data_IF_862080173408
#
_entry.id   IF_862080173408
#
_cell.length_a   1.000
_cell.length_b   1.000
_cell.length_c   1.000
_cell.angle_alpha   90.00
_cell.angle_beta   90.00
_cell.angle_gamma   90.00
#
_symmetry.space_group_name_H-M   'P 1'
#
loop_
_entity.id
_entity.type
_entity.pdbx_description
1 polymer ?
#
# COMPACT_ATOMS: atom_id res chain seq x y z
N UNK A 1 -24.90 -37.91 -4.90
CA UNK A 1 -23.78 -37.49 -5.03
C UNK A 1 -23.50 -36.77 -6.09
N UNK A 2 -23.53 -35.63 -5.74
CA UNK A 2 -22.98 -34.41 -6.80
C UNK A 2 -22.35 -33.78 -6.06
N UNK A 3 -20.70 -33.91 -6.37
CA UNK A 3 -20.07 -32.54 -6.11
C UNK A 3 -20.41 -31.01 -6.09
N UNK A 4 -20.61 -30.37 -5.40
CA UNK A 4 -20.45 -28.93 -5.48
C UNK A 4 -19.09 -28.58 -6.44
N UNK A 5 -19.38 -27.50 -6.94
CA UNK A 5 -17.85 -27.04 -7.45
C UNK A 5 -17.40 -26.22 -7.05
N UNK A 6 -15.65 -26.79 -6.83
CA UNK A 6 -14.79 -25.83 -6.16
C UNK A 6 -15.20 -24.31 -6.29
N UNK A 7 -15.44 -24.14 -4.77
CA UNK A 7 -15.42 -22.33 -5.03
C UNK A 7 -14.23 -22.00 -5.73
N UNK A 8 -14.20 -21.40 -6.51
CA UNK A 8 -12.83 -20.57 -7.53
C UNK A 8 -12.66 -19.87 -6.41
N UNK A 9 -11.23 -19.65 -6.36
CA UNK A 9 -10.51 -17.98 -5.41
C UNK A 9 -10.76 -17.04 -6.13
N UNK A 10 -11.26 -17.10 -7.34
CA UNK A 10 -10.79 -15.84 -8.33
C UNK A 10 -11.71 -14.84 -8.53
N UNK A 11 -12.50 -14.42 -7.57
CA UNK A 11 -13.67 -13.32 -7.86
C UNK A 11 -13.27 -12.22 -7.11
N UNK A 12 -12.25 -11.84 -7.32
CA UNK A 12 -11.64 -10.76 -6.52
C UNK A 12 -12.09 -9.43 -7.09
N UNK A 13 -13.43 -8.86 -7.05
CA UNK A 13 -14.21 -7.60 -7.51
C UNK A 13 -13.11 -6.80 -7.26
N UNK A 14 -12.16 -6.37 -8.14
CA UNK A 14 -10.89 -5.75 -8.30
C UNK A 14 -12.39 -3.91 -8.71
N UNK A 15 -12.14 -3.49 -7.97
CA UNK A 15 -12.77 -1.99 -8.06
C UNK A 15 -12.60 -1.72 -9.29
N UNK A 16 -13.01 -1.67 -10.96
CA UNK A 16 -12.80 -1.44 -11.89
C UNK A 16 -12.22 -0.08 -12.47
N UNK A 17 -11.76 0.78 -11.40
CA UNK A 17 -11.32 2.21 -11.13
C UNK A 17 -9.95 1.99 -11.19
N UNK A 18 -9.57 0.82 -9.95
CA UNK A 18 -8.37 0.70 -9.70
C UNK A 18 -7.75 -0.62 -10.53
N UNK A 19 -8.77 -1.06 -11.63
CA UNK A 19 -7.70 -2.31 -12.60
C UNK A 19 -7.05 -1.62 -13.50
N UNK A 20 -5.72 -1.86 -12.74
CA UNK A 20 -4.48 -1.75 -14.15
C UNK A 20 -3.80 0.14 -13.28
N UNK A 21 -3.73 -0.11 -12.11
CA UNK A 21 -3.32 0.63 -11.24
C UNK A 21 -2.08 0.39 -10.27
N UNK A 22 -1.28 0.62 -10.38
CA UNK A 22 0.15 0.63 -9.58
C UNK A 22 -0.41 0.81 -8.00
N UNK A 23 -0.15 -0.06 -7.11
CA UNK A 23 -0.38 0.14 -5.45
C UNK A 23 0.36 1.74 -5.44
N UNK A 24 0.19 2.41 -4.54
CA UNK A 24 0.63 3.40 -4.13
C UNK A 24 0.37 4.08 -2.65
N UNK A 25 1.11 4.59 -2.24
CA UNK A 25 1.38 5.27 -0.76
C UNK A 25 1.15 6.70 -0.98
N UNK A 26 0.20 7.29 -0.41
CA UNK A 26 0.12 8.88 -0.01
C UNK A 26 0.13 9.51 1.23
N UNK A 27 1.37 9.66 1.50
CA UNK A 27 1.80 11.02 2.91
C UNK A 27 2.43 11.97 3.36
N UNK A 28 1.83 12.97 3.62
CA UNK A 28 2.25 14.36 3.85
C UNK A 28 3.05 14.43 4.88
N UNK A 29 4.34 14.31 4.57
CA UNK A 29 5.48 15.34 5.55
C UNK A 29 5.39 16.43 6.48
N UNK A 30 5.19 16.11 7.66
CA UNK A 30 4.81 17.31 8.82
C UNK A 30 5.93 17.77 9.51
N UNK A 31 6.18 18.67 10.00
CA UNK A 31 7.11 19.54 10.94
C UNK A 31 8.00 18.54 11.73
N UNK A 32 7.07 17.16 12.69
CA UNK A 32 7.75 16.29 13.44
C UNK A 32 8.49 15.21 12.52
N UNK A 33 8.43 15.08 11.59
CA UNK A 33 9.15 13.90 10.29
C UNK A 33 10.39 14.83 10.02
N UNK A 34 10.89 15.99 10.40
CA UNK A 34 12.21 16.73 10.39
C UNK A 34 13.34 16.54 11.55
N UNK A 35 14.46 16.29 11.26
CA UNK A 35 15.59 16.08 12.13
C UNK A 35 15.96 17.40 12.31
N UNK A 36 17.07 17.99 12.83
CA UNK A 36 17.47 19.14 13.83
C UNK A 36 17.98 20.02 12.98
N UNK A 37 18.23 19.65 11.81
CA UNK A 37 18.76 20.00 10.76
C UNK A 37 17.47 20.90 10.00
N UNK A 38 16.31 20.36 10.24
CA UNK A 38 14.82 20.82 9.17
C UNK A 38 14.44 20.20 8.44
N UNK A 39 15.45 19.04 7.78
CA UNK A 39 15.49 18.34 6.63
C UNK A 39 14.47 16.99 7.14
N UNK A 40 13.77 16.60 5.88
CA UNK A 40 12.94 14.93 6.27
C UNK A 40 13.94 14.06 6.78
N UNK A 41 13.75 13.33 8.11
CA UNK A 41 14.27 12.28 9.06
C UNK A 41 14.34 11.18 7.58
N UNK A 42 15.26 10.73 7.13
CA UNK A 42 15.75 9.61 6.60
C UNK A 42 15.11 8.27 7.59
N UNK A 43 15.27 7.61 8.26
CA UNK A 43 14.58 6.55 9.15
C UNK A 43 13.15 7.09 8.78
N UNK A 44 12.51 8.13 8.68
CA UNK A 44 11.38 7.68 8.58
C UNK A 44 10.40 7.68 7.02
N UNK A 45 11.54 8.16 5.84
CA UNK A 45 11.51 7.73 4.66
C UNK A 45 11.99 6.16 4.67
N UNK A 46 12.64 5.54 5.18
CA UNK A 46 12.78 3.86 5.43
C UNK A 46 11.68 3.33 5.84
N UNK A 47 10.85 4.00 6.71
CA UNK A 47 9.29 3.49 7.41
C UNK A 47 8.26 3.48 6.32
N UNK A 48 8.24 4.55 5.77
CA UNK A 48 7.53 4.55 4.86
C UNK A 48 7.79 3.71 3.35
N UNK A 49 8.98 3.33 3.24
CA UNK A 49 9.19 2.40 2.24
C UNK A 49 9.00 0.85 2.98
N UNK A 50 9.24 0.49 3.82
CA UNK A 50 8.42 -0.48 4.74
C UNK A 50 7.33 -0.78 4.46
N UNK A 51 6.70 0.50 4.59
CA UNK A 51 5.12 -0.09 4.57
C UNK A 51 4.73 -0.23 3.34
N UNK A 52 5.15 0.31 2.13
CA UNK A 52 5.05 -0.06 0.86
C UNK A 52 5.66 -1.43 0.25
N UNK A 53 6.10 -2.07 0.96
CA UNK A 53 6.77 -3.38 0.59
C UNK A 53 5.54 -4.48 0.63
#
# INVERSE_FOLDING_TARGET
MGSLPPRSRGDRVVDPVLAGSEPAIRVLAMPADTNPTGDIFGGWIMAQIDLAG
#
